data_IF_851444260025
#
_entry.id   IF_851444260025
#
_cell.length_a   1.000
_cell.length_b   1.000
_cell.length_c   1.000
_cell.angle_alpha   90.00
_cell.angle_beta   90.00
_cell.angle_gamma   90.00
#
_symmetry.space_group_name_H-M   'P 1'
#
loop_
_entity.id
_entity.type
_entity.pdbx_description
1 polymer ?
#
# COMPACT_ATOMS: atom_id res chain seq x y z
N UNK A 1 -6.22 -29.15 24.02
CA UNK A 1 -6.87 -29.63 23.56
C UNK A 1 -6.84 -30.20 22.18
N UNK A 2 -5.92 -31.78 22.16
CA UNK A 2 -5.59 -32.31 20.67
C UNK A 2 -6.53 -32.99 19.84
N UNK A 3 -6.53 -32.30 19.28
CA UNK A 3 -7.97 -32.54 18.01
C UNK A 3 -7.83 -34.08 17.64
N UNK A 4 -6.58 -34.83 17.21
CA UNK A 4 -6.35 -36.08 16.88
C UNK A 4 -6.52 -37.16 17.82
N UNK A 5 -6.45 -36.61 19.17
CA UNK A 5 -6.59 -37.92 20.31
C UNK A 5 -7.97 -37.07 21.54
N UNK A 6 -8.65 -36.45 21.63
CA UNK A 6 -9.84 -35.58 22.14
C UNK A 6 -9.66 -35.46 23.59
N UNK A 7 -8.27 -35.68 23.70
CA UNK A 7 -7.65 -35.51 25.39
C UNK A 7 -7.65 -34.15 25.77
N UNK A 8 -7.85 -33.21 26.83
CA UNK A 8 -7.64 -32.00 27.54
C UNK A 8 -6.55 -31.95 28.53
N UNK A 9 -5.42 -32.07 27.93
CA UNK A 9 -3.93 -31.23 28.43
C UNK A 9 -4.24 -30.60 29.66
N UNK A 10 -3.75 -30.66 31.04
CA UNK A 10 -3.48 -29.29 31.86
C UNK A 10 -2.57 -28.76 31.72
N UNK A 11 -2.97 -27.12 31.42
CA UNK A 11 -1.62 -26.41 31.23
C UNK A 11 -1.07 -26.44 32.81
N UNK A 12 0.20 -26.79 32.67
CA UNK A 12 1.17 -26.93 34.14
C UNK A 12 1.45 -25.61 34.48
N UNK A 13 0.86 -24.89 34.86
CA UNK A 13 1.23 -23.78 35.94
C UNK A 13 2.87 -24.15 36.75
N UNK A 14 4.12 -23.92 36.18
CA UNK A 14 5.27 -23.66 36.45
C UNK A 14 5.57 -22.64 37.39
N UNK A 15 5.47 -22.77 39.06
CA UNK A 15 6.30 -21.05 39.84
C UNK A 15 7.32 -21.09 39.43
N UNK A 16 7.89 -19.95 38.55
CA UNK A 16 9.47 -19.55 39.23
C UNK A 16 8.98 -19.02 40.30
N UNK A 17 10.06 -19.87 41.30
CA UNK A 17 10.23 -19.32 42.87
C UNK A 17 11.37 -18.94 42.55
N UNK A 18 11.88 -17.69 43.50
CA UNK A 18 13.32 -17.03 43.14
C UNK A 18 13.91 -17.61 44.83
N UNK A 19 15.52 -17.23 44.54
CA UNK A 19 16.38 -16.81 45.40
C UNK A 19 17.16 -15.59 45.17
N UNK A 20 17.88 -15.01 45.40
CA UNK A 20 18.25 -14.12 46.65
C UNK A 20 17.30 -12.85 46.75
N UNK A 21 17.00 -13.30 48.49
CA UNK A 21 17.07 -12.11 48.84
C UNK A 21 17.08 -10.47 48.77
N UNK A 22 15.94 -9.69 49.28
CA UNK A 22 16.15 -8.61 50.44
C UNK A 22 15.33 -7.70 51.07
N UNK A 23 14.44 -7.91 51.39
CA UNK A 23 13.56 -7.00 52.96
C UNK A 23 12.35 -6.64 51.98
N UNK A 24 10.93 -6.54 53.56
CA UNK A 24 10.04 -5.56 53.87
C UNK A 24 9.09 -5.38 53.10
N UNK A 25 8.04 -5.72 54.01
CA UNK A 25 6.67 -5.04 54.70
C UNK A 25 5.42 -4.89 53.39
N UNK A 26 4.69 -4.91 54.39
CA UNK A 26 3.00 -4.95 53.43
C UNK A 26 2.01 -5.80 53.30
N UNK A 27 0.74 -5.67 54.18
CA UNK A 27 0.16 -7.16 54.50
C UNK A 27 -1.46 -6.84 53.58
N UNK A 28 -1.68 -8.12 53.18
CA UNK A 28 -3.30 -8.89 53.22
C UNK A 28 -3.51 -8.47 52.12
N UNK A 29 -4.56 -9.52 51.81
CA UNK A 29 -5.15 -10.05 50.51
C UNK A 29 -6.54 -9.14 50.24
N UNK A 30 -6.58 -9.20 48.70
CA UNK A 30 -8.24 -9.23 48.14
C UNK A 30 -9.05 -10.50 48.67
N UNK A 31 -10.27 -9.65 48.93
CA UNK A 31 -11.26 -10.86 49.21
C UNK A 31 -11.91 -11.07 47.10
N UNK A 32 -12.32 -12.19 46.75
CA UNK A 32 -12.57 -12.01 45.42
C UNK A 32 -14.68 -12.21 46.04
N UNK A 33 -15.46 -11.08 45.34
CA UNK A 33 -16.88 -10.90 45.30
C UNK A 33 -17.16 -11.40 43.80
N UNK A 34 -18.01 -12.31 44.41
CA UNK A 34 -18.78 -13.33 43.34
C UNK A 34 -20.05 -12.43 42.69
N UNK A 35 -20.12 -11.69 41.32
CA UNK A 35 -21.01 -10.82 40.83
C UNK A 35 -22.27 -11.44 40.25
N UNK A 36 -23.37 -11.46 41.18
CA UNK A 36 -24.08 -12.33 40.84
C UNK A 36 -25.18 -11.52 39.26
N UNK A 37 -25.31 -12.47 38.40
CA UNK A 37 -26.48 -11.82 37.46
C UNK A 37 -27.57 -12.05 37.61
N UNK A 38 -28.31 -10.24 37.69
CA UNK A 38 -29.64 -10.04 38.02
C UNK A 38 -29.73 -8.98 36.30
N UNK A 39 -30.99 -9.78 35.91
CA UNK A 39 -31.54 -8.85 34.30
C UNK A 39 -32.89 -8.65 34.96
N UNK A 40 -33.21 -7.08 34.34
CA UNK A 40 -34.45 -6.49 34.84
C UNK A 40 -34.72 -5.55 33.17
N UNK A 41 -35.97 -5.54 32.92
CA UNK A 41 -36.78 -5.90 32.03
C UNK A 41 -36.68 -4.20 31.26
N UNK A 42 -36.85 -4.07 30.38
CA UNK A 42 -37.36 -2.74 29.27
C UNK A 42 -37.79 -1.47 30.33
N UNK A 43 -37.19 -0.55 29.96
CA UNK A 43 -38.30 0.82 29.69
C UNK A 43 -37.69 1.66 28.56
N UNK A 44 -39.14 2.06 27.61
CA UNK A 44 -39.24 2.54 26.52
C UNK A 44 -38.99 4.10 26.39
N UNK A 45 -39.53 4.56 25.50
CA UNK A 45 -39.08 6.21 25.01
C UNK A 45 -37.95 6.86 25.22
N UNK A 46 -37.70 8.26 24.23
CA UNK A 46 -38.17 8.83 22.98
C UNK A 46 -36.82 9.22 22.29
N UNK A 47 -36.79 9.81 21.22
CA UNK A 47 -37.79 9.73 19.94
C UNK A 47 -37.26 10.35 18.59
N UNK A 48 -37.25 9.60 17.27
CA UNK A 48 -36.55 9.84 16.14
C UNK A 48 -34.81 10.29 15.83
N UNK A 49 -34.34 9.69 14.70
CA UNK A 49 -34.84 10.38 13.56
C UNK A 49 -35.39 8.96 12.42
N UNK A 50 -35.96 8.93 11.71
CA UNK A 50 -35.81 7.50 10.24
C UNK A 50 -35.01 8.39 9.20
N UNK A 51 -34.12 7.59 8.86
CA UNK A 51 -33.83 7.11 7.53
C UNK A 51 -33.62 5.73 6.41
N UNK A 52 -34.61 4.89 6.39
CA UNK A 52 -33.89 3.89 5.51
C UNK A 52 -34.44 4.02 4.06
N UNK A 53 -33.48 2.92 3.28
CA UNK A 53 -33.76 2.77 2.14
C UNK A 53 -33.05 3.80 1.09
N UNK A 54 -31.80 3.75 -0.08
CA UNK A 54 -31.84 2.13 -0.38
C UNK A 54 -30.40 2.03 -0.61
N UNK A 55 -29.40 1.58 0.04
CA UNK A 55 -27.98 1.24 -0.73
C UNK A 55 -28.11 -0.57 -1.11
N UNK A 56 -28.45 -0.72 -2.52
CA UNK A 56 -28.82 -2.06 -2.61
C UNK A 56 -27.48 -3.06 -2.56
N UNK A 57 -26.89 -3.68 -1.24
CA UNK A 57 -25.95 -4.34 -0.69
C UNK A 57 -25.92 -5.54 -1.72
N UNK A 58 -24.47 -5.24 -2.84
CA UNK A 58 -23.72 -6.22 -3.14
C UNK A 58 -22.95 -7.38 -2.40
N UNK A 59 -23.34 -8.23 -2.29
CA UNK A 59 -22.97 -9.18 -0.68
C UNK A 59 -21.59 -9.73 -1.42
N UNK A 60 -20.55 -9.66 -0.54
CA UNK A 60 -20.07 -11.13 -0.19
C UNK A 60 -18.90 -10.33 1.15
N UNK A 61 -18.48 -9.26 0.82
CA UNK A 61 -17.96 -8.64 2.24
C UNK A 61 -19.06 -7.92 3.61
N UNK A 62 -18.21 -8.38 4.85
CA UNK A 62 -19.29 -8.61 5.81
C UNK A 62 -19.44 -7.06 6.13
N UNK A 63 -20.63 -6.28 6.49
CA UNK A 63 -20.54 -4.73 6.94
C UNK A 63 -19.54 -4.24 7.81
N UNK A 64 -18.65 -3.71 6.85
CA UNK A 64 -18.00 -2.82 7.62
C UNK A 64 -18.39 -2.18 8.65
N UNK A 65 -17.88 -2.52 10.20
CA UNK A 65 -18.19 -1.80 11.21
C UNK A 65 -17.69 -0.48 11.22
N UNK A 66 -19.31 0.60 11.54
CA UNK A 66 -18.59 2.44 11.61
C UNK A 66 -17.47 2.90 13.60
N UNK A 67 -16.52 2.74 12.94
CA UNK A 67 -16.09 3.64 14.05
C UNK A 67 -16.37 3.49 14.73
N UNK A 68 -16.15 3.00 16.53
CA UNK A 68 -16.78 3.60 17.54
C UNK A 68 -16.99 5.25 18.27
N UNK A 69 -15.61 5.54 17.98
CA UNK A 69 -14.99 6.79 18.27
C UNK A 69 -15.51 8.03 17.65
N UNK A 70 -16.58 9.12 18.21
CA UNK A 70 -16.96 9.72 18.14
C UNK A 70 -16.07 11.23 17.54
N UNK A 71 -15.17 11.05 18.56
CA UNK A 71 -14.06 12.13 18.40
C UNK A 71 -13.23 11.96 17.06
N UNK A 72 -12.21 10.47 16.67
CA UNK A 72 -11.98 10.47 15.29
C UNK A 72 -13.19 10.82 14.04
N UNK A 73 -14.20 10.02 14.21
CA UNK A 73 -15.07 10.46 13.17
C UNK A 73 -15.42 12.42 13.15
N UNK A 74 -15.40 12.93 14.15
CA UNK A 74 -15.23 14.61 14.12
C UNK A 74 -13.80 14.69 13.29
N UNK A 75 -12.70 14.25 13.70
CA UNK A 75 -11.53 14.37 12.95
C UNK A 75 -11.94 14.25 11.74
N UNK A 76 -11.89 13.08 11.05
CA UNK A 76 -11.89 12.49 9.97
C UNK A 76 -12.96 13.39 8.95
N UNK A 77 -14.12 13.86 9.52
CA UNK A 77 -14.49 14.89 8.43
C UNK A 77 -14.64 16.03 8.30
N UNK A 78 -13.37 16.71 9.51
CA UNK A 78 -13.08 17.94 9.45
C UNK A 78 -11.91 18.14 8.65
N UNK A 79 -11.08 17.13 8.42
CA UNK A 79 -9.50 16.81 7.77
C UNK A 79 -9.89 16.93 6.36
N UNK A 80 -11.30 16.14 5.51
CA UNK A 80 -11.53 15.81 4.30
C UNK A 80 -12.06 17.23 4.43
N UNK A 81 -12.80 17.88 5.13
CA UNK A 81 -13.23 19.35 4.79
C UNK A 81 -12.02 20.31 4.61
N UNK A 82 -11.17 20.36 5.40
CA UNK A 82 -9.83 21.36 5.14
C UNK A 82 -8.82 20.82 3.85
N UNK A 83 -9.19 19.65 4.08
CA UNK A 83 -8.30 19.18 2.60
C UNK A 83 -8.81 19.41 0.93
N UNK A 84 -9.94 19.81 1.19
CA UNK A 84 -10.81 20.13 0.14
C UNK A 84 -10.98 21.60 0.19
N UNK A 85 -11.05 22.45 1.04
CA UNK A 85 -11.08 23.85 0.87
C UNK A 85 -10.19 24.30 0.99
N UNK A 86 -8.73 23.69 0.67
CA UNK A 86 -6.98 24.16 1.28
C UNK A 86 -7.08 24.95 2.38
N UNK A 87 -7.30 24.73 3.13
CA UNK A 87 -7.96 25.33 4.54
C UNK A 87 -6.27 25.82 5.33
N UNK A 88 -5.81 26.40 6.45
CA UNK A 88 -4.77 27.04 7.18
C UNK A 88 -4.26 25.79 7.63
N UNK A 89 -5.12 24.69 8.32
CA UNK A 89 -4.71 23.52 8.49
C UNK A 89 -4.24 22.27 7.54
N UNK A 90 -3.67 22.43 6.68
CA UNK A 90 -3.60 21.78 5.65
C UNK A 90 -3.12 20.67 5.90
N UNK A 91 -1.20 20.84 6.75
CA UNK A 91 -0.22 19.64 7.10
C UNK A 91 -1.39 19.10 8.02
N UNK A 92 -1.61 19.77 9.04
CA UNK A 92 -2.20 18.78 10.10
C UNK A 92 -3.63 17.88 10.28
N UNK A 93 -4.35 18.26 8.70
CA UNK A 93 -5.34 17.82 8.26
C UNK A 93 -4.62 16.59 7.45
N UNK A 94 -3.12 16.96 6.86
CA UNK A 94 -3.24 15.72 6.04
C UNK A 94 -2.59 14.25 7.16
N UNK A 95 -1.75 14.75 7.83
CA UNK A 95 -1.04 14.22 9.74
C UNK A 95 -2.59 13.26 10.24
N UNK A 96 -3.46 13.73 10.30
CA UNK A 96 -4.67 13.25 11.07
C UNK A 96 -5.37 12.31 10.29
N UNK A 97 -5.44 12.44 8.51
CA UNK A 97 -5.93 11.38 8.11
C UNK A 97 -4.97 10.39 7.94
N UNK A 98 -3.79 10.26 7.96
CA UNK A 98 -2.52 9.67 7.78
C UNK A 98 -2.53 8.84 9.55
N UNK A 99 -3.41 8.85 10.62
CA UNK A 99 -3.39 8.27 11.41
C UNK A 99 -4.90 7.94 11.53
N UNK A 100 -5.61 7.86 10.72
CA UNK A 100 -6.91 7.70 10.36
C UNK A 100 -6.78 6.58 9.25
N UNK A 101 -6.02 6.71 8.45
CA UNK A 101 -6.12 5.41 7.23
C UNK A 101 -6.02 4.34 7.36
N UNK A 102 -4.95 3.79 8.37
CA UNK A 102 -5.44 2.12 8.85
C UNK A 102 -6.30 1.47 9.33
N UNK A 103 -7.31 2.24 9.56
CA UNK A 103 -8.67 1.56 9.72
C UNK A 103 -9.01 1.42 8.54
N UNK A 104 -9.81 -0.05 8.55
CA UNK A 104 -10.74 -0.19 7.27
C UNK A 104 -11.92 0.64 7.10
N UNK A 105 -12.68 1.12 7.87
CA UNK A 105 -13.59 2.06 7.53
C UNK A 105 -12.82 3.39 6.80
N UNK A 106 -12.30 4.18 7.56
CA UNK A 106 -11.24 5.57 7.16
C UNK A 106 -10.99 5.29 5.84
N UNK A 107 -10.16 4.02 5.59
CA UNK A 107 -9.30 4.02 4.62
C UNK A 107 -10.27 3.76 3.05
N UNK A 108 -11.52 3.17 3.47
CA UNK A 108 -12.19 3.03 2.35
C UNK A 108 -13.06 4.61 1.83
N UNK A 109 -13.03 5.26 3.35
CA UNK A 109 -13.58 6.54 3.31
C UNK A 109 -13.35 7.52 2.06
N UNK A 110 -12.04 7.31 2.40
CA UNK A 110 -10.92 8.43 1.97
C UNK A 110 -10.59 7.94 0.65
N UNK A 111 -10.89 6.74 -0.11
CA UNK A 111 -10.97 5.78 -2.15
C UNK A 111 -12.07 6.69 -2.31
N UNK A 112 -13.34 6.66 -1.39
CA UNK A 112 -14.86 7.16 -2.18
C UNK A 112 -14.80 8.90 -2.20
N UNK A 113 -13.84 9.68 -1.78
CA UNK A 113 -14.13 10.87 -1.61
C UNK A 113 -13.17 11.14 -3.13
N UNK A 114 -13.39 11.31 -4.41
CA UNK A 114 -12.62 11.46 -5.33
C UNK A 114 -11.61 12.52 -5.25
N UNK A 115 -11.81 13.76 -5.10
CA UNK A 115 -11.43 15.28 -4.94
C UNK A 115 -10.11 14.83 -4.02
N UNK A 116 -10.34 14.20 -2.39
CA UNK A 116 -9.65 13.77 -1.99
C UNK A 116 -8.58 12.88 -2.53
N UNK A 117 -8.79 11.68 -2.84
CA UNK A 117 -7.92 10.78 -3.97
C UNK A 117 -7.40 11.55 -4.77
N UNK A 118 -7.91 12.18 -5.74
CA UNK A 118 -6.91 12.83 -7.18
C UNK A 118 -5.91 13.43 -6.12
N UNK A 119 -6.10 14.34 -5.27
CA UNK A 119 -4.99 15.30 -3.90
C UNK A 119 -4.21 14.97 -3.72
N UNK A 120 -4.39 13.67 -2.75
CA UNK A 120 -3.14 12.73 -2.28
C UNK A 120 -2.74 11.69 -3.72
N UNK A 121 -3.31 11.22 -4.55
CA UNK A 121 -1.85 10.97 -5.78
C UNK A 121 -1.33 12.14 -6.58
N UNK A 122 -1.69 13.24 -6.77
CA UNK A 122 -1.39 14.46 -7.09
C UNK A 122 -0.02 14.82 -6.08
N UNK A 123 0.07 14.82 -4.44
CA UNK A 123 1.07 15.33 -3.43
C UNK A 123 1.83 13.73 -3.58
N UNK A 124 1.34 12.64 -3.39
CA UNK A 124 1.74 11.30 -3.93
C UNK A 124 3.22 11.64 -4.91
N UNK A 125 2.41 12.30 -6.33
CA UNK A 125 3.46 12.68 -7.14
C UNK A 125 4.40 13.75 -7.27
N UNK A 126 4.80 14.49 -6.26
CA UNK A 126 5.48 15.88 -6.00
C UNK A 126 4.83 16.89 -6.42
N UNK A 127 2.95 17.43 -7.10
CA UNK A 127 2.58 17.83 -7.79
C UNK A 127 1.61 18.86 -6.22
N UNK A 128 1.94 19.63 -5.67
CA UNK A 128 1.32 20.32 -4.92
C UNK A 128 0.24 21.82 -5.66
N UNK A 129 -0.87 21.66 -4.90
CA UNK A 129 -1.57 23.04 -5.32
C UNK A 129 -0.22 24.00 -4.90
N UNK A 130 -0.83 24.94 -6.23
CA UNK A 130 0.11 26.57 -5.79
C UNK A 130 -0.56 27.40 -4.28
N UNK A 131 -1.87 27.21 -4.24
CA UNK A 131 -2.74 28.14 -2.93
C UNK A 131 -2.58 27.20 -1.17
N UNK A 132 -1.42 26.06 -1.25
CA UNK A 132 -1.14 25.89 0.13
C UNK A 132 -0.36 26.52 0.98
N UNK A 133 -0.61 27.17 1.74
CA UNK A 133 0.30 27.57 2.89
C UNK A 133 1.80 26.65 3.54
N UNK A 134 2.52 27.52 4.37
CA UNK A 134 4.06 26.99 4.04
C UNK A 134 3.95 25.40 4.46
N UNK A 135 4.89 24.75 3.94
CA UNK A 135 5.26 23.64 3.94
C UNK A 135 6.17 23.41 5.56
N UNK A 136 5.42 22.93 6.38
CA UNK A 136 5.48 22.31 8.15
C UNK A 136 6.26 20.75 7.93
N UNK A 137 5.31 20.30 6.61
CA UNK A 137 5.51 18.49 7.03
C UNK A 137 6.28 18.43 5.37
N UNK A 138 6.40 16.84 5.36
CA UNK A 138 6.78 16.19 3.71
C UNK A 138 5.75 15.58 3.17
N UNK A 139 4.85 16.18 2.64
CA UNK A 139 3.22 16.54 2.17
C UNK A 139 3.59 15.17 1.29
N UNK A 140 4.39 15.06 0.00
CA UNK A 140 4.32 14.04 -0.63
C UNK A 140 4.45 12.85 0.02
N UNK A 141 5.27 12.74 1.26
CA UNK A 141 5.71 11.42 1.83
C UNK A 141 4.36 10.88 2.25
N UNK A 142 3.41 12.21 3.48
CA UNK A 142 2.94 11.69 4.19
C UNK A 142 1.44 11.25 3.09
N UNK A 143 1.03 12.13 2.16
CA UNK A 143 -0.08 11.30 1.18
C UNK A 143 -0.07 10.42 0.48
N UNK A 144 1.66 9.58 0.13
CA UNK A 144 1.75 8.21 0.05
C UNK A 144 1.53 7.13 1.12
N UNK A 145 1.84 7.74 2.37
CA UNK A 145 1.87 6.73 3.80
C UNK A 145 -0.01 6.88 3.67
N UNK A 146 -0.66 8.13 3.32
CA UNK A 146 -2.07 7.90 3.61
C UNK A 146 -2.43 6.98 2.89
N UNK A 147 -2.66 6.94 1.35
CA UNK A 147 -2.89 5.97 0.35
C UNK A 147 -2.13 4.95 0.79
N UNK A 148 -1.47 4.68 1.28
CA UNK A 148 -0.45 3.11 1.14
C UNK A 148 -0.86 2.23 2.41
N UNK A 149 -1.63 3.05 3.43
CA UNK A 149 -2.17 2.40 4.46
C UNK A 149 -4.00 2.63 4.30
N UNK A 150 -4.57 3.19 3.49
CA UNK A 150 -5.99 3.30 2.88
C UNK A 150 -5.90 1.12 2.29
N UNK A 151 -5.31 1.36 1.20
CA UNK A 151 -5.00 0.14 0.84
C UNK A 151 -4.17 -0.76 1.52
N UNK A 152 -3.86 -1.04 2.42
CA UNK A 152 -3.27 -1.97 2.95
C UNK A 152 -4.32 -2.93 4.08
N UNK A 153 -4.23 -3.78 3.99
CA UNK A 153 -4.94 -4.96 4.07
C UNK A 153 -6.57 -5.24 3.97
N UNK A 154 -6.86 -3.74 3.13
CA UNK A 154 -8.22 -3.50 3.37
C UNK A 154 -9.31 -3.22 1.60
N UNK A 155 -9.81 -5.10 1.17
CA UNK A 155 -9.63 -5.48 0.50
C UNK A 155 -11.57 -4.05 -0.82
N UNK A 156 -12.20 -3.61 1.17
CA UNK A 156 -13.20 -3.01 0.22
C UNK A 156 -12.06 -1.25 -0.54
N UNK A 157 -11.54 -0.82 0.40
CA UNK A 157 -11.14 0.05 -0.15
C UNK A 157 -10.31 -0.43 -1.53
N UNK A 158 -9.58 -1.45 -2.10
CA UNK A 158 -9.05 -1.71 -3.11
C UNK A 158 -10.31 -1.67 -4.07
N UNK A 159 -11.78 -2.37 -3.75
CA UNK A 159 -12.57 -2.57 -4.40
C UNK A 159 -13.36 -1.03 -5.18
N UNK A 160 -13.39 -0.41 -4.69
CA UNK A 160 -13.35 1.54 -4.61
C UNK A 160 -12.39 2.37 -5.37
N UNK A 161 -11.58 1.79 -6.04
CA UNK A 161 -10.53 1.94 -6.60
C UNK A 161 -10.85 1.84 -8.45
N UNK A 162 -12.01 0.96 -8.65
CA UNK A 162 -12.66 0.38 -9.74
C UNK A 162 -13.32 1.61 -10.27
N UNK A 163 -13.99 2.06 -9.04
CA UNK A 163 -14.90 3.48 -9.46
C UNK A 163 -13.94 4.47 -9.50
N UNK A 164 -13.30 4.92 -8.87
CA UNK A 164 -12.19 6.09 -8.86
C UNK A 164 -10.52 6.40 -9.74
N UNK A 165 -10.42 4.44 -10.73
CA UNK A 165 -9.34 4.51 -11.50
C UNK A 165 -9.07 5.52 -12.12
N UNK A 166 -9.83 6.12 -12.85
CA UNK A 166 -9.62 7.66 -13.86
C UNK A 166 -8.30 8.54 -13.07
N UNK A 167 -9.43 9.02 -11.89
CA UNK A 167 -8.95 10.06 -10.73
C UNK A 167 -7.33 9.59 -10.09
N UNK A 168 -6.75 8.28 -10.01
CA UNK A 168 -6.12 7.79 -9.87
C UNK A 168 -4.57 7.38 -10.61
N UNK A 169 -4.76 6.70 -12.08
CA UNK A 169 -4.20 6.82 -13.39
C UNK A 169 -3.57 8.17 -14.29
N UNK A 170 -5.09 8.68 -14.44
CA UNK A 170 -5.14 9.86 -15.27
C UNK A 170 -5.22 11.85 -13.99
N UNK A 171 -4.74 11.72 -13.22
CA UNK A 171 -4.83 12.31 -12.07
C UNK A 171 -4.98 13.83 -12.84
N UNK A 172 -5.83 14.98 -12.27
CA UNK A 172 -6.33 16.32 -12.61
C UNK A 172 -4.84 17.23 -11.92
N UNK A 173 -3.55 17.17 -11.71
CA UNK A 173 -2.93 17.64 -10.94
C UNK A 173 -2.73 19.17 -11.55
N UNK A 174 -3.18 19.51 -12.20
CA UNK A 174 -3.23 20.87 -12.31
C UNK A 174 -4.28 21.84 -12.71
N UNK A 175 -5.00 22.75 -12.51
CA UNK A 175 -6.46 23.37 -13.01
C UNK A 175 -5.46 24.15 -14.51
N UNK A 176 -4.64 24.59 -14.62
CA UNK A 176 -3.82 25.73 -15.44
C UNK A 176 -2.70 25.46 -16.42
N UNK A 177 -2.50 24.40 -16.99
CA UNK A 177 -1.84 24.18 -18.14
C UNK A 177 -2.79 23.95 -19.79
N UNK A 178 -3.23 25.56 -20.20
CA UNK A 178 -3.76 25.68 -21.37
C UNK A 178 -3.69 24.67 -22.51
N UNK A 179 -2.20 24.22 -22.57
CA UNK A 179 -1.36 23.43 -23.62
C UNK A 179 -1.38 21.83 -23.55
N UNK A 180 -2.33 21.53 -23.11
CA UNK A 180 -2.47 19.90 -23.57
C UNK A 180 -2.10 19.04 -24.90
N UNK A 181 -1.45 18.79 -24.93
CA UNK A 181 -0.58 17.75 -25.71
C UNK A 181 -0.05 16.33 -25.69
N UNK A 182 -0.12 15.98 -24.29
CA UNK A 182 -0.07 14.84 -23.96
C UNK A 182 -1.44 14.85 -22.70
N UNK A 183 -1.94 13.43 -22.86
CA UNK A 183 -2.97 13.32 -20.98
C UNK A 183 -1.52 12.63 -20.15
N UNK A 184 -1.04 13.53 -19.17
CA UNK A 184 -0.18 12.77 -18.59
C UNK A 184 -0.72 12.23 -17.35
N UNK A 185 0.03 11.03 -17.52
CA UNK A 185 -0.57 9.34 -16.35
C UNK A 185 0.22 9.73 -15.37
N UNK A 186 -0.29 8.52 -14.22
CA UNK A 186 0.91 8.22 -12.88
C UNK A 186 1.97 8.27 -13.05
N UNK A 187 2.11 7.36 -14.17
CA UNK A 187 3.27 6.62 -14.93
C UNK A 187 4.31 7.78 -15.25
N UNK A 188 3.94 8.26 -16.28
CA UNK A 188 4.80 9.74 -17.38
C UNK A 188 5.05 10.50 -15.74
N UNK A 189 4.18 10.90 -15.26
CA UNK A 189 4.75 12.03 -14.13
C UNK A 189 5.19 11.16 -13.01
N UNK A 190 5.31 10.28 -12.09
CA UNK A 190 6.31 9.91 -11.71
C UNK A 190 7.41 9.61 -12.29
N UNK A 191 7.43 9.01 -13.63
CA UNK A 191 8.48 9.18 -14.97
C UNK A 191 9.44 10.32 -14.50
N UNK A 192 8.81 11.24 -14.94
CA UNK A 192 9.12 12.44 -14.67
C UNK A 192 9.80 12.91 -13.54
N UNK A 193 9.08 12.97 -12.61
CA UNK A 193 9.96 13.38 -11.11
C UNK A 193 11.12 12.52 -10.84
N UNK A 194 11.55 11.42 -11.24
CA UNK A 194 12.61 10.10 -10.80
C UNK A 194 13.44 10.70 -10.77
N UNK A 195 13.95 11.15 -11.64
CA UNK A 195 15.29 11.99 -12.35
C UNK A 195 15.88 12.54 -11.36
N UNK A 196 14.77 13.95 -10.59
CA UNK A 196 15.01 15.00 -9.23
C UNK A 196 15.26 14.45 -7.69
N UNK A 197 14.39 13.52 -7.70
CA UNK A 197 14.14 12.42 -6.40
C UNK A 197 15.74 11.67 -5.76
N UNK A 198 15.84 12.21 -4.75
CA UNK A 198 17.32 11.82 -3.98
C UNK A 198 16.89 11.28 -2.94
N UNK A 199 15.46 11.19 -2.16
CA UNK A 199 15.30 10.42 -0.99
C UNK A 199 14.36 8.96 -1.50
N UNK A 200 15.59 8.06 -0.61
CA UNK A 200 14.88 6.93 -1.10
C UNK A 200 14.15 6.20 0.18
N UNK A 201 14.09 7.30 1.14
CA UNK A 201 12.62 6.63 2.11
C UNK A 201 11.45 6.96 1.17
N UNK A 202 11.34 7.94 0.89
CA UNK A 202 10.19 8.50 -0.34
C UNK A 202 9.59 8.01 -1.44
N UNK A 203 11.15 6.96 -2.64
CA UNK A 203 10.66 6.18 -3.25
C UNK A 203 9.99 5.02 -2.22
N UNK A 204 11.13 4.54 -1.19
CA UNK A 204 10.40 3.30 -0.81
C UNK A 204 9.03 3.25 -0.46
N UNK A 205 8.19 4.21 -0.06
CA UNK A 205 7.04 4.30 0.30
C UNK A 205 6.13 4.76 -0.95
N UNK A 206 6.45 5.64 -1.43
CA UNK A 206 5.83 5.33 -3.36
C UNK A 206 5.70 4.10 -3.88
N UNK A 207 6.76 3.29 -3.99
CA UNK A 207 7.12 1.70 -3.90
C UNK A 207 5.83 0.84 -3.20
N UNK A 208 5.72 1.07 -2.11
CA UNK A 208 5.05 0.28 -1.25
C UNK A 208 3.50 0.75 -1.60
N UNK A 209 3.10 2.29 -1.62
CA UNK A 209 1.87 2.13 -1.82
C UNK A 209 1.29 1.77 -3.34
N UNK A 210 2.65 1.82 -3.93
CA UNK A 210 2.16 0.96 -5.58
C UNK A 210 2.52 -0.50 -5.25
N UNK A 211 2.92 -1.07 -4.76
CA UNK A 211 2.26 -2.66 -4.66
C UNK A 211 1.21 -2.71 -4.08
N UNK A 212 0.42 -1.92 -3.33
CA UNK A 212 -0.95 -1.99 -2.66
C UNK A 212 -1.83 -1.49 -4.15
N UNK A 213 -1.36 -0.57 -4.14
CA UNK A 213 -2.68 -0.30 -5.16
C UNK A 213 -3.04 -1.22 -6.89
N UNK A 214 -1.33 -1.84 -7.17
CA UNK A 214 -1.06 -3.38 -7.65
C UNK A 214 -2.04 -4.54 -7.91
N UNK A 215 -2.82 -4.51 -6.56
CA UNK A 215 -3.79 -5.20 -6.00
C UNK A 215 -5.02 -5.13 -6.82
N UNK A 216 -5.74 -3.65 -7.27
CA UNK A 216 -6.74 -3.53 -7.75
C UNK A 216 -6.10 -4.21 -9.14
N UNK A 217 -6.96 -5.12 -9.76
CA UNK A 217 -7.02 -5.94 -11.04
C UNK A 217 -6.93 -4.53 -12.13
N UNK A 218 -7.28 -3.84 -12.19
CA UNK A 218 -7.72 -2.80 -12.79
C UNK A 218 -7.14 -1.69 -13.26
N UNK A 219 -6.53 -1.54 -11.73
CA UNK A 219 -5.91 -0.74 -11.94
C UNK A 219 -4.03 -0.80 -12.26
N UNK A 220 -3.87 -2.56 -11.94
CA UNK A 220 -2.66 -3.31 -12.87
C UNK A 220 -2.57 -3.63 -13.85
N UNK A 221 -4.03 -3.38 -14.81
CA UNK A 221 -4.15 -3.84 -16.03
C UNK A 221 -3.90 -2.45 -16.88
N UNK A 222 -4.15 -1.10 -16.46
CA UNK A 222 -3.90 0.38 -17.07
C UNK A 222 -1.76 0.17 -16.27
N UNK A 223 -1.81 -0.08 -15.32
CA UNK A 223 -0.31 0.15 -15.34
C UNK A 223 0.61 -0.45 -15.89
N UNK A 224 0.06 -1.57 -16.49
CA UNK A 224 0.78 -2.36 -17.57
C UNK A 224 0.92 -2.35 -18.65
N UNK A 225 -0.52 -1.19 -19.16
CA UNK A 225 -0.63 -0.86 -20.67
C UNK A 225 0.18 0.60 -20.71
N UNK A 226 0.45 1.46 -19.76
CA UNK A 226 1.34 2.70 -19.60
C UNK A 226 2.67 2.72 -19.05
N UNK A 227 2.86 1.64 -19.45
CA UNK A 227 4.73 1.07 -19.13
C UNK A 227 5.12 1.36 -17.57
N UNK A 228 4.32 0.97 -16.99
CA UNK A 228 4.98 0.84 -15.52
C UNK A 228 5.66 -0.09 -15.16
N UNK A 229 6.25 -1.14 -15.61
CA UNK A 229 7.44 -1.92 -15.26
C UNK A 229 8.72 -1.29 -15.39
N UNK A 230 8.23 -0.21 -17.07
CA UNK A 230 9.73 1.00 -17.43
C UNK A 230 9.96 1.65 -15.77
N UNK A 231 8.99 1.68 -15.67
CA UNK A 231 8.89 2.70 -14.71
C UNK A 231 9.49 2.40 -13.00
N UNK A 232 9.39 1.11 -12.86
CA UNK A 232 9.47 0.15 -11.67
C UNK A 232 11.56 -0.30 -11.92
N UNK A 233 11.45 -0.72 -12.76
CA UNK A 233 12.88 -1.36 -13.18
C UNK A 233 13.76 0.20 -13.21
N UNK A 234 13.63 1.25 -14.02
CA UNK A 234 13.92 2.90 -13.76
C UNK A 234 13.72 3.13 -12.25
N UNK A 235 13.28 3.13 -11.10
CA UNK A 235 13.64 3.10 -9.97
C UNK A 235 14.98 2.26 -9.48
N UNK A 236 14.42 0.80 -9.27
CA UNK A 236 15.22 -0.22 -9.76
C UNK A 236 16.89 -0.31 -9.54
N UNK A 237 17.09 0.93 -10.32
CA UNK A 237 18.37 1.39 -11.33
C UNK A 237 18.82 2.77 -10.49
N UNK A 238 18.07 3.00 -9.54
CA UNK A 238 18.86 4.23 -8.63
C UNK A 238 19.99 3.83 -7.69
N UNK A 239 21.19 4.81 -8.50
CA UNK A 239 22.68 4.27 -7.64
C UNK A 239 22.18 5.11 -6.34
N UNK A 240 23.31 4.14 -5.25
CA UNK A 240 23.65 4.89 -3.99
C UNK A 240 23.05 3.90 -2.90
N UNK A 241 23.68 3.20 -2.19
CA UNK A 241 23.34 2.27 -0.95
C UNK A 241 22.15 2.43 -0.35
N UNK A 242 21.67 3.64 0.05
CA UNK A 242 20.39 3.91 0.63
C UNK A 242 19.36 3.51 -0.33
N UNK A 243 19.24 3.38 -1.74
CA UNK A 243 18.31 3.05 -2.58
C UNK A 243 17.90 1.50 -2.21
N UNK A 244 19.06 0.86 -1.40
CA UNK A 244 19.21 -0.93 -1.46
C UNK A 244 17.67 -1.24 -0.86
N UNK A 245 17.58 -0.75 0.05
CA UNK A 245 16.39 -0.51 0.66
C UNK A 245 14.76 -0.43 0.20
N UNK A 246 14.90 0.62 -1.19
CA UNK A 246 13.84 0.42 -2.24
C UNK A 246 14.09 -0.51 -3.68
N UNK A 247 15.43 -1.11 -3.32
CA UNK A 247 15.45 -2.22 -4.88
C UNK A 247 14.73 -3.55 -3.82
N UNK A 248 14.84 -3.88 -2.45
CA UNK A 248 14.38 -4.94 -1.96
C UNK A 248 13.19 -5.03 -1.75
N UNK A 249 12.33 -3.42 -1.61
CA UNK A 249 11.04 -3.16 -2.00
C UNK A 249 10.22 -3.46 -2.87
N UNK A 250 11.20 -3.19 -4.34
CA UNK A 250 10.68 -3.71 -5.58
C UNK A 250 10.72 -5.43 -5.76
N UNK A 251 11.56 -5.77 -5.30
CA UNK A 251 11.54 -7.17 -5.05
C UNK A 251 10.52 -7.49 -4.43
N UNK A 252 9.71 -7.08 -3.78
CA UNK A 252 8.54 -7.63 -2.62
C UNK A 252 7.44 -7.08 -3.53
N UNK A 253 7.51 -6.01 -4.00
CA UNK A 253 6.34 -5.14 -5.28
C UNK A 253 6.15 -6.84 -6.33
N UNK A 254 7.52 -7.26 -6.58
CA UNK A 254 7.21 -8.10 -7.80
C UNK A 254 6.87 -9.52 -8.08
N UNK A 255 7.19 -10.14 -6.72
CA UNK A 255 7.17 -10.92 -5.86
C UNK A 255 5.56 -10.73 -5.74
N UNK A 256 4.95 -10.03 -4.53
CA UNK A 256 3.24 -9.83 -4.58
C UNK A 256 2.71 -9.88 -5.65
N UNK A 257 2.86 -9.35 -6.31
CA UNK A 257 2.01 -8.40 -7.54
C UNK A 257 1.86 -9.67 -9.11
N UNK A 258 2.76 -10.18 -9.29
CA UNK A 258 3.56 -10.85 -10.82
C UNK A 258 4.01 -12.65 -10.98
N UNK A 259 4.45 -12.65 -9.81
CA UNK A 259 5.82 -13.65 -9.89
C UNK A 259 5.33 -14.96 -8.88
N UNK A 260 4.49 -14.62 -7.41
CA UNK A 260 4.34 -15.83 -6.68
C UNK A 260 2.92 -15.51 -6.62
N UNK A 261 2.27 -16.75 -7.20
CA UNK A 261 0.48 -16.57 -6.48
C UNK A 261 0.38 -17.14 -5.17
N UNK A 262 0.98 -17.58 -4.23
CA UNK A 262 1.31 -17.68 -2.73
C UNK A 262 0.70 -16.47 -2.28
N UNK A 263 1.76 -15.68 -3.05
CA UNK A 263 1.32 -14.30 -2.16
C UNK A 263 0.39 -12.96 -2.81
N UNK A 264 -0.57 -14.02 -3.16
CA UNK A 264 -1.57 -13.41 -4.31
C UNK A 264 -1.07 -12.85 -5.78
N UNK A 265 -0.15 -12.74 -6.10
CA UNK A 265 -0.09 -12.78 -7.59
C UNK A 265 -0.92 -13.30 -8.77
N UNK A 266 -1.15 -12.10 -9.41
CA UNK A 266 -1.47 -12.91 -11.15
C UNK A 266 -0.68 -12.59 -12.11
N UNK A 267 -0.24 -14.75 -11.81
CA UNK A 267 0.93 -14.56 -12.47
C UNK A 267 0.78 -14.93 -14.12
N UNK A 268 1.37 -14.91 -15.28
CA UNK A 268 1.66 -14.93 -16.89
C UNK A 268 1.11 -13.85 -17.17
N UNK A 269 0.81 -12.60 -16.81
CA UNK A 269 0.87 -11.61 -16.89
C UNK A 269 1.85 -10.26 -17.54
N UNK A 270 2.92 -10.93 -16.28
CA UNK A 270 4.49 -9.73 -16.74
C UNK A 270 5.46 -11.23 -15.89
N UNK A 271 6.69 -11.51 -16.51
CA UNK A 271 7.14 -11.02 -17.73
C UNK A 271 6.59 -11.78 -18.68
N UNK A 272 6.83 -10.62 -20.36
CA UNK A 272 6.14 -11.00 -21.31
C UNK A 272 7.04 -11.02 -22.60
N UNK A 273 8.20 -10.67 -22.53
CA UNK A 273 9.06 -11.47 -23.55
C UNK A 273 10.27 -11.96 -22.52
N UNK A 274 10.93 -13.13 -23.76
CA UNK A 274 12.41 -14.01 -23.54
C UNK A 274 13.56 -13.15 -23.17
N UNK A 275 14.26 -13.39 -22.10
CA UNK A 275 15.43 -12.84 -21.92
C UNK A 275 16.21 -12.01 -22.92
N UNK A 276 16.65 -10.96 -22.46
CA UNK A 276 17.61 -10.51 -23.54
C UNK A 276 19.14 -11.09 -23.29
N UNK A 277 19.96 -10.59 -24.13
CA UNK A 277 21.26 -10.65 -24.14
C UNK A 277 21.85 -9.09 -23.64
N UNK A 278 23.12 -9.75 -22.59
CA UNK A 278 23.76 -8.36 -21.98
C UNK A 278 23.77 -7.45 -23.26
N UNK A 279 24.33 -7.29 -24.10
CA UNK A 279 24.54 -6.23 -24.95
C UNK A 279 23.81 -5.75 -25.11
N UNK A 280 22.11 -6.65 -25.11
CA UNK A 280 20.82 -5.44 -25.54
C UNK A 280 21.36 -4.74 -24.81
N UNK A 281 20.92 -5.09 -22.97
CA UNK A 281 20.76 -4.59 -21.96
C UNK A 281 21.51 -3.59 -21.86
N UNK A 282 23.15 -3.55 -21.93
CA UNK A 282 23.81 -2.25 -21.87
C UNK A 282 23.40 -1.22 -22.34
N UNK A 283 22.80 -1.09 -23.91
CA UNK A 283 22.23 0.19 -24.69
C UNK A 283 21.36 0.79 -24.00
N UNK A 284 21.73 1.92 -23.75
CA UNK A 284 20.87 3.07 -22.41
C UNK A 284 19.17 2.91 -23.13
N UNK A 285 19.11 3.22 -24.59
CA UNK A 285 17.83 3.00 -25.13
C UNK A 285 17.21 1.78 -25.17
N UNK A 286 17.59 0.84 -24.30
CA UNK A 286 16.82 -0.46 -24.01
C UNK A 286 17.39 -1.04 -22.60
N UNK A 287 17.69 0.00 -21.74
CA UNK A 287 17.94 0.18 -20.15
C UNK A 287 16.59 -0.57 -19.65
N UNK A 288 15.35 -0.18 -19.95
CA UNK A 288 14.45 -0.90 -19.13
C UNK A 288 13.50 -1.71 -19.82
N UNK A 289 13.78 -2.21 -20.93
CA UNK A 289 12.90 -3.24 -21.58
C UNK A 289 12.70 -4.41 -20.92
N UNK A 290 11.86 -5.01 -20.80
CA UNK A 290 11.32 -5.84 -20.26
C UNK A 290 12.03 -7.28 -20.41
N UNK A 291 12.90 -7.87 -20.91
CA UNK A 291 14.07 -8.70 -21.17
C UNK A 291 15.04 -8.60 -20.64
N UNK A 292 15.30 -7.51 -19.88
CA UNK A 292 17.09 -6.71 -19.50
C UNK A 292 16.63 -6.50 -17.53
N UNK A 293 15.72 -6.84 -16.91
CA UNK A 293 15.25 -7.55 -15.50
C UNK A 293 16.65 -8.13 -15.10
N UNK A 294 16.90 -9.85 -15.44
CA UNK A 294 17.75 -10.50 -14.82
C UNK A 294 18.98 -9.78 -15.01
N UNK A 295 19.40 -9.36 -16.47
CA UNK A 295 20.64 -8.76 -16.61
C UNK A 295 20.97 -7.78 -15.21
N UNK A 296 19.98 -6.96 -14.77
CA UNK A 296 20.04 -5.69 -13.82
C UNK A 296 19.82 -6.12 -12.59
N UNK A 297 19.24 -7.11 -12.25
CA UNK A 297 19.32 -7.70 -10.62
C UNK A 297 21.01 -9.23 -10.64
N UNK A 298 20.73 -9.65 -11.47
CA UNK A 298 22.51 -10.35 -11.92
C UNK A 298 23.06 -9.51 -11.61
N UNK A 299 23.64 -8.35 -12.34
CA UNK A 299 24.37 -7.00 -11.22
C UNK A 299 24.44 -6.17 -10.03
N UNK A 300 23.37 -6.20 -9.97
CA UNK A 300 22.97 -5.66 -8.48
C UNK A 300 23.69 -7.18 -7.38
N UNK A 301 23.16 -8.21 -7.62
CA UNK A 301 23.67 -8.75 -6.60
C UNK A 301 24.85 -9.32 -6.62
N UNK A 302 25.94 -9.02 -7.19
CA UNK A 302 27.23 -9.37 -7.39
C UNK A 302 27.99 -7.89 -6.48
N UNK A 303 27.02 -7.13 -6.81
CA UNK A 303 27.43 -5.47 -5.46
C UNK A 303 26.73 -6.25 -4.38
N UNK A 304 26.22 -6.86 -3.64
CA UNK A 304 25.55 -7.15 -2.61
C UNK A 304 25.56 -8.84 -2.16
N UNK A 305 26.62 -9.51 -2.37
CA UNK A 305 26.77 -10.97 -2.59
C UNK A 305 26.58 -11.34 -0.96
N UNK A 306 26.05 -10.70 0.17
CA UNK A 306 25.26 -11.17 1.29
C UNK A 306 24.12 -11.34 1.24
N UNK A 307 23.40 -10.88 0.43
CA UNK A 307 21.77 -10.31 0.33
C UNK A 307 21.38 -11.82 0.03
N UNK A 308 20.67 -12.81 -0.03
CA UNK A 308 19.75 -13.73 -0.92
C UNK A 308 18.56 -12.99 -1.46
N UNK A 309 17.68 -11.99 -1.28
CA UNK A 309 17.26 -11.52 -1.94
C UNK A 309 16.81 -11.09 -3.32
N UNK A 310 17.93 -10.74 -4.05
CA UNK A 310 18.08 -11.12 -5.21
C UNK A 310 18.32 -12.19 -5.93
N UNK A 311 19.19 -12.97 -4.97
CA UNK A 311 18.81 -14.48 -6.06
C UNK A 311 17.64 -15.15 -5.88
N UNK A 312 16.74 -15.08 -5.21
CA UNK A 312 15.62 -15.82 -4.84
C UNK A 312 14.36 -14.75 -6.12
N UNK A 313 14.71 -13.71 -5.99
CA UNK A 313 13.83 -12.81 -7.13
C UNK A 313 14.16 -13.39 -8.61
N UNK A 314 15.64 -13.47 -9.11
CA UNK A 314 16.01 -14.20 -9.91
C UNK A 314 15.54 -15.38 -10.34
N UNK A 315 15.73 -16.74 -9.03
CA UNK A 315 14.57 -17.63 -9.18
C UNK A 315 13.42 -17.80 -9.88
N UNK A 316 12.07 -16.65 -9.30
CA UNK A 316 11.24 -16.30 -9.30
C UNK A 316 10.76 -15.64 -10.47
N UNK A 317 11.68 -14.90 -11.50
CA UNK A 317 11.75 -14.08 -12.32
C UNK A 317 11.71 -14.94 -14.03
N UNK A 318 13.04 -16.00 -13.35
CA UNK A 318 13.28 -17.05 -14.42
C UNK A 318 12.27 -18.06 -14.86
N UNK A 319 11.24 -18.75 -12.98
CA UNK A 319 10.42 -19.64 -13.43
C UNK A 319 9.21 -19.62 -13.76
N UNK A 320 8.83 -17.94 -14.26
CA UNK A 320 7.94 -17.21 -14.48
C UNK A 320 7.85 -16.75 -16.32
N UNK A 321 9.26 -16.65 -16.89
CA UNK A 321 9.89 -16.39 -18.13
C UNK A 321 9.19 -17.17 -19.11
N UNK A 322 8.43 -16.29 -20.31
CA UNK A 322 8.02 -17.46 -21.36
C UNK A 322 9.53 -17.64 -21.78
N UNK A 323 10.08 -19.13 -22.27
CA UNK A 323 11.19 -19.75 -22.80
C UNK A 323 10.86 -19.48 -24.16
N UNK A 324 11.72 -19.04 -24.77
CA UNK A 324 12.17 -18.56 -25.99
C UNK A 324 12.07 -19.58 -27.48
N UNK A 325 11.03 -19.48 -27.92
CA UNK A 325 10.42 -20.37 -28.79
C UNK A 325 11.87 -20.28 -30.07
N UNK A 326 12.45 -21.60 -30.04
CA UNK A 326 13.28 -21.37 -31.41
C UNK A 326 12.48 -21.66 -32.46
N UNK A 327 12.20 -20.86 -33.00
CA UNK A 327 12.01 -21.04 -34.46
C UNK A 327 12.57 -21.74 -35.47
N UNK A 328 12.32 -23.13 -35.53
CA UNK A 328 13.08 -24.20 -36.15
C UNK A 328 13.12 -23.55 -37.44
N UNK A 329 14.06 -22.72 -37.99
CA UNK A 329 14.13 -22.44 -40.03
C UNK A 329 14.09 -23.86 -40.12
N UNK A 330 12.82 -23.82 -40.72
CA UNK A 330 12.95 -25.17 -42.11
C UNK A 330 13.73 -24.01 -43.35
N UNK A 331 14.69 -24.37 -43.88
CA UNK A 331 14.87 -24.59 -45.55
C UNK A 331 16.02 -25.21 -45.21
#
# INVERSE_FOLDING_TARGET
MNIYTGEKEARLNVPMMEEDDISLDGAQPLSMETALITAEEENNDQKYMQHEESIKITASQGKIQLPKSQSELQTFQSSIAILKMRGSLFDQALEDLSELAHDIYYGREIVREDSILELLVCLMLGLEPEDIPNREINRERTAASVLGSAFQNNPAAIEEIDNAKKNIIYPSCTPNLANKIEEDNFISIFRKKLEKEQDAHNLKIKITTLSRLLKSNHFRGLFLENEGMELILAVFLKRGENFNTVKKKISELLIDNFLDESYGAQVNIWPKLPRSSKRFCEKSKNLFHDGCWEHHIEEFSTQVPTEDWPKNLLLALKSRRPKKISLKTEI
#
